data_IF_073221399261
#
_entry.id   IF_073221399261
#
_cell.length_a   1.000
_cell.length_b   1.000
_cell.length_c   1.000
_cell.angle_alpha   90.00
_cell.angle_beta   90.00
_cell.angle_gamma   90.00
#
_symmetry.space_group_name_H-M   'P 1'
#
loop_
_entity.id
_entity.type
_entity.pdbx_description
1 polymer ?
#
# COMPACT_ATOMS: atom_id res chain seq x y z
N UNK A 1 -7.00 2.29 -1.55
CA UNK A 1 -6.29 4.00 -2.15
C UNK A 1 -7.68 4.73 -2.20
N UNK A 2 -8.46 4.34 -3.70
CA UNK A 2 -9.06 5.22 -4.49
C UNK A 2 -10.18 6.01 -2.84
N UNK A 3 -10.59 5.07 -2.17
CA UNK A 3 -11.45 5.41 -1.29
C UNK A 3 -11.22 6.55 -0.35
N UNK A 4 -10.14 6.28 -0.03
CA UNK A 4 -9.33 7.37 0.90
C UNK A 4 -9.54 8.71 0.23
N UNK A 5 -9.02 8.84 -0.91
CA UNK A 5 -9.18 9.98 -1.30
C UNK A 5 -10.49 10.48 -1.64
N UNK A 6 -11.39 9.79 -2.51
CA UNK A 6 -13.12 10.36 -2.63
C UNK A 6 -13.81 10.65 -1.10
N UNK A 7 -13.41 10.27 0.23
CA UNK A 7 -13.67 10.57 1.47
C UNK A 7 -12.69 11.40 2.03
N UNK A 8 -11.51 11.78 1.46
CA UNK A 8 -10.96 13.43 1.68
C UNK A 8 -9.77 13.14 3.05
N UNK A 9 -9.70 11.38 2.95
CA UNK A 9 -8.67 11.01 4.28
C UNK A 9 -7.30 11.54 3.86
N UNK A 10 -6.77 11.07 2.33
CA UNK A 10 -5.44 11.05 2.45
C UNK A 10 -5.17 11.10 0.74
N UNK A 11 -4.50 11.89 0.38
CA UNK A 11 -4.16 12.20 -1.21
C UNK A 11 -5.39 13.04 -2.08
N UNK A 12 -5.14 13.14 -3.20
CA UNK A 12 -6.26 13.87 -3.97
C UNK A 12 -6.53 13.62 -5.34
N UNK A 13 -8.14 14.28 -5.15
CA UNK A 13 -9.03 13.86 -6.96
C UNK A 13 -8.55 15.36 -7.93
N UNK A 14 -8.33 14.87 -8.70
CA UNK A 14 -8.32 15.47 -9.46
C UNK A 14 -9.26 15.39 -10.92
N UNK A 15 -10.20 15.95 -11.67
CA UNK A 15 -10.94 16.32 -12.86
C UNK A 15 -10.72 16.62 -13.78
N UNK A 16 -11.12 15.73 -15.27
CA UNK A 16 -11.16 16.50 -16.41
C UNK A 16 -12.61 16.03 -16.95
N UNK A 17 -12.70 17.04 -18.47
CA UNK A 17 -13.64 16.60 -19.09
C UNK A 17 -15.35 17.38 -18.75
N UNK A 18 -15.59 18.35 -18.64
CA UNK A 18 -16.99 19.31 -18.48
C UNK A 18 -17.53 18.82 -17.29
N UNK A 19 -18.61 19.31 -17.38
CA UNK A 19 -19.33 19.25 -16.09
C UNK A 19 -20.98 18.19 -16.46
N UNK A 20 -21.20 17.11 -16.10
CA UNK A 20 -20.30 15.93 -14.99
C UNK A 20 -19.24 16.20 -15.17
N UNK A 21 -17.93 15.96 -14.40
CA UNK A 21 -16.71 15.05 -15.26
C UNK A 21 -16.83 13.79 -15.38
N UNK A 22 -16.04 13.72 -16.47
CA UNK A 22 -16.09 12.27 -17.30
C UNK A 22 -14.87 11.24 -17.11
N UNK A 23 -13.91 12.36 -16.71
CA UNK A 23 -12.53 11.39 -16.02
C UNK A 23 -12.06 11.94 -14.71
N UNK A 24 -11.06 11.56 -13.80
CA UNK A 24 -10.62 11.48 -12.86
C UNK A 24 -9.19 10.52 -12.49
N UNK A 25 -8.46 11.49 -12.09
CA UNK A 25 -7.36 10.95 -11.29
C UNK A 25 -7.25 10.72 -9.89
N UNK A 26 -7.52 10.12 -8.98
CA UNK A 26 -6.54 9.97 -7.58
C UNK A 26 -5.29 9.85 -7.98
N UNK A 27 -4.71 10.64 -6.60
CA UNK A 27 -3.33 10.92 -6.55
C UNK A 27 -2.88 10.68 -5.06
N UNK A 28 -2.02 9.65 -4.67
CA UNK A 28 -2.21 9.13 -2.69
C UNK A 28 -0.56 8.31 -3.36
N UNK A 29 -0.41 8.66 -2.10
CA UNK A 29 1.38 7.83 -1.80
C UNK A 29 2.10 8.10 -3.01
N UNK A 30 2.75 6.89 -3.82
CA UNK A 30 3.22 6.64 -4.86
C UNK A 30 2.29 6.29 -5.97
N UNK A 31 1.09 6.14 -5.67
CA UNK A 31 0.11 6.03 -6.86
C UNK A 31 -0.77 6.88 -7.48
N UNK A 32 -0.64 7.14 -8.43
CA UNK A 32 -1.55 7.78 -10.21
C UNK A 32 -2.79 6.61 -10.31
N UNK A 33 -4.01 7.00 -9.85
CA UNK A 33 -5.68 5.96 -10.60
C UNK A 33 -6.15 6.88 -11.36
N UNK A 34 -6.54 6.13 -12.77
CA UNK A 34 -7.20 6.71 -13.70
C UNK A 34 -8.00 5.96 -14.26
N UNK A 35 -9.52 6.88 -14.25
CA UNK A 35 -10.60 6.18 -14.27
C UNK A 35 -11.30 7.48 -15.23
N UNK A 36 -12.88 6.65 -15.53
CA UNK A 36 -13.37 7.22 -16.91
C UNK A 36 -12.87 7.34 -17.88
N UNK A 37 -13.18 8.14 -19.23
CA UNK A 37 -12.75 8.74 -20.15
C UNK A 37 -10.94 8.85 -20.41
N UNK A 38 -10.38 8.51 -21.23
CA UNK A 38 -8.93 8.76 -21.38
C UNK A 38 -8.64 10.06 -21.54
N UNK A 39 -7.76 10.64 -20.57
CA UNK A 39 -7.44 12.11 -20.93
C UNK A 39 -6.13 12.57 -20.72
N UNK A 40 -5.69 12.95 -21.69
CA UNK A 40 -4.02 13.32 -22.19
C UNK A 40 -3.83 14.36 -20.84
N UNK A 41 -4.85 15.23 -20.69
CA UNK A 41 -4.50 16.36 -19.53
C UNK A 41 -4.09 16.06 -18.25
N UNK A 42 -5.30 14.86 -17.86
CA UNK A 42 -4.87 14.46 -16.37
C UNK A 42 -3.90 13.37 -16.72
N UNK A 43 -3.22 12.88 -17.64
CA UNK A 43 -2.09 11.37 -17.56
C UNK A 43 -0.71 12.67 -17.30
N UNK A 44 -0.82 13.91 -17.98
CA UNK A 44 0.43 15.01 -17.67
C UNK A 44 0.24 15.60 -16.37
N UNK A 45 -0.85 15.71 -15.61
CA UNK A 45 -0.70 15.91 -13.84
C UNK A 45 -0.43 14.93 -13.27
N UNK A 46 -0.22 13.88 -13.86
CA UNK A 46 0.70 12.44 -13.07
C UNK A 46 1.68 12.92 -12.45
N UNK A 47 2.12 13.25 -10.80
CA UNK A 47 2.82 13.54 -9.74
C UNK A 47 3.86 12.30 -8.96
N UNK A 48 3.13 11.02 -9.42
CA UNK A 48 3.57 10.27 -8.30
C UNK A 48 4.17 9.04 -9.37
N UNK A 49 5.53 8.25 -9.39
CA UNK A 49 5.73 7.21 -9.79
C UNK A 49 4.91 6.02 -10.15
N UNK A 50 3.86 5.74 -10.00
CA UNK A 50 3.29 4.45 -9.93
C UNK A 50 2.02 4.98 -10.96
N UNK A 51 1.52 4.85 -12.35
CA UNK A 51 0.55 4.94 -12.79
C UNK A 51 -0.37 3.59 -12.97
N UNK A 52 -1.73 3.91 -12.69
CA UNK A 52 -2.93 2.81 -12.57
C UNK A 52 -3.74 2.82 -13.28
N UNK A 53 -3.99 2.80 -14.55
CA UNK A 53 -5.61 2.75 -15.13
C UNK A 53 -6.51 1.70 -14.55
N UNK A 54 -7.52 1.98 -14.95
CA UNK A 54 -8.67 1.46 -14.88
C UNK A 54 -9.11 0.39 -15.50
N UNK A 55 -9.14 1.04 -17.13
CA UNK A 55 -9.01 0.01 -18.45
C UNK A 55 -7.92 0.40 -18.96
N UNK A 56 -8.05 -0.38 -20.36
CA UNK A 56 -6.92 -0.83 -21.13
C UNK A 56 -6.68 0.50 -22.00
N UNK A 57 -8.07 1.40 -22.24
CA UNK A 57 -8.19 2.47 -23.12
C UNK A 57 -7.55 3.57 -22.33
N UNK A 58 -6.40 3.48 -21.35
CA UNK A 58 -5.75 4.73 -21.05
C UNK A 58 -4.32 4.25 -21.53
N UNK A 59 -3.99 2.87 -21.74
CA UNK A 59 -2.41 2.71 -22.04
C UNK A 59 -2.31 3.38 -23.32
N UNK A 60 -2.67 3.58 -24.53
CA UNK A 60 -2.27 4.63 -25.53
C UNK A 60 -1.44 6.09 -25.32
N UNK A 61 -2.98 6.47 -24.53
CA UNK A 61 -2.57 7.49 -24.02
C UNK A 61 -1.52 7.90 -22.77
N UNK A 62 -1.20 7.36 -21.93
CA UNK A 62 0.01 6.44 -21.02
C UNK A 62 1.40 7.04 -22.04
N UNK A 63 1.17 6.42 -22.85
CA UNK A 63 2.13 6.08 -24.12
C UNK A 63 2.46 7.44 -24.76
N UNK A 64 1.82 8.01 -25.37
CA UNK A 64 1.49 9.13 -26.00
C UNK A 64 1.75 10.07 -24.98
N UNK A 65 1.78 10.26 -23.68
CA UNK A 65 2.28 11.62 -22.82
C UNK A 65 3.70 11.37 -22.52
N UNK A 66 3.76 9.96 -21.97
CA UNK A 66 5.04 9.62 -21.61
C UNK A 66 6.28 8.83 -22.04
N UNK A 67 5.39 8.09 -23.12
CA UNK A 67 6.76 7.65 -23.97
C UNK A 67 7.05 6.98 -23.19
N UNK A 68 8.61 6.23 -23.85
CA UNK A 68 9.70 5.37 -22.58
C UNK A 68 9.80 5.57 -21.37
N UNK A 69 9.15 6.67 -20.82
CA UNK A 69 9.27 7.06 -19.46
C UNK A 69 8.77 5.95 -18.83
N UNK A 70 6.96 6.12 -19.38
CA UNK A 70 5.80 4.66 -18.45
C UNK A 70 6.19 3.29 -18.96
N UNK A 71 7.10 2.87 -17.99
CA UNK A 71 8.01 1.48 -17.92
C UNK A 71 6.33 0.51 -17.84
N UNK A 72 6.03 0.00 -18.62
CA UNK A 72 5.01 -1.07 -18.11
C UNK A 72 5.28 -2.39 -17.29
N UNK A 73 4.93 -2.75 -16.19
CA UNK A 73 4.92 -3.92 -15.50
C UNK A 73 3.32 -4.78 -14.97
N UNK A 74 3.31 -5.74 -14.26
CA UNK A 74 2.35 -6.14 -13.56
C UNK A 74 2.31 -5.86 -12.01
N UNK A 75 1.17 -5.87 -11.41
CA UNK A 75 0.31 -5.93 -9.95
C UNK A 75 -0.29 -6.57 -10.15
N UNK A 76 -0.60 -6.86 -8.25
CA UNK A 76 -1.57 -8.15 -8.22
C UNK A 76 -2.83 -8.12 -7.46
N UNK A 77 -3.95 -7.73 -7.77
CA UNK A 77 -4.89 -7.33 -7.28
C UNK A 77 -5.40 -8.48 -6.08
N UNK A 78 -5.65 -8.60 -4.98
CA UNK A 78 -5.76 -9.50 -4.22
C UNK A 78 -7.48 -8.94 -3.77
N UNK A 79 -8.31 -10.50 -2.80
CA UNK A 79 -9.67 -10.57 -2.55
C UNK A 79 -9.14 -11.56 -1.04
N UNK A 80 -10.14 -10.10 0.02
CA UNK A 80 -10.13 -10.87 1.26
C UNK A 80 -11.05 -10.37 1.75
N UNK A 81 -12.20 -11.05 2.55
CA UNK A 81 -13.32 -10.43 3.32
C UNK A 81 -12.72 -10.77 4.87
N UNK A 82 -13.28 -9.78 5.66
CA UNK A 82 -13.13 -9.99 7.00
C UNK A 82 -13.47 -11.97 7.60
N UNK A 83 -14.33 -12.41 6.88
CA UNK A 83 -14.66 -13.31 7.18
C UNK A 83 -13.98 -14.93 6.64
N UNK A 84 -13.30 -14.60 5.39
CA UNK A 84 -11.85 -14.99 4.66
C UNK A 84 -10.62 -15.44 5.66
N UNK A 85 -10.46 -14.65 7.00
CA UNK A 85 -9.45 -14.78 7.22
C UNK A 85 -9.45 -15.75 8.81
N UNK A 86 -8.50 -16.86 8.84
CA UNK A 86 -8.31 -17.54 9.67
C UNK A 86 -7.71 -17.01 11.21
N UNK A 87 -8.34 -16.75 12.04
CA UNK A 87 -7.81 -15.96 12.86
C UNK A 87 -6.59 -16.88 13.97
N UNK A 88 -7.12 -18.01 14.07
CA UNK A 88 -6.28 -19.04 14.96
C UNK A 88 -4.60 -19.03 13.95
N UNK A 89 -4.92 -19.36 12.78
CA UNK A 89 -3.61 -19.56 11.71
C UNK A 89 -3.14 -18.05 12.04
N UNK A 90 -3.69 -16.96 11.94
CA UNK A 90 -2.72 -15.63 12.38
C UNK A 90 -2.52 -15.07 13.62
N UNK A 91 -3.06 -16.05 14.35
CA UNK A 91 -2.65 -15.91 15.90
C UNK A 91 -1.34 -16.19 15.64
N UNK A 92 -1.07 -18.04 15.27
CA UNK A 92 0.04 -18.52 15.35
C UNK A 92 1.61 -18.03 14.30
N UNK A 93 0.99 -17.42 13.44
CA UNK A 93 1.75 -16.33 12.60
C UNK A 93 2.22 -15.42 13.23
N UNK A 94 1.65 -14.68 14.03
CA UNK A 94 1.72 -13.76 15.23
C UNK A 94 2.91 -13.97 15.77
N UNK A 95 2.58 -15.49 16.44
CA UNK A 95 3.62 -15.84 17.92
C UNK A 95 4.79 -16.42 17.37
N UNK A 96 4.85 -16.42 15.56
CA UNK A 96 6.31 -17.44 15.40
C UNK A 96 7.00 -16.73 15.55
N UNK A 97 7.23 -15.28 15.43
CA UNK A 97 8.63 -14.65 15.54
C UNK A 97 9.85 -15.24 16.17
N UNK A 98 10.80 -15.03 15.18
CA UNK A 98 11.81 -15.91 15.51
C UNK A 98 12.68 -14.98 16.80
N UNK A 99 13.58 -15.82 17.52
CA UNK A 99 14.14 -15.60 18.76
C UNK A 99 14.78 -14.08 18.88
N UNK A 100 14.80 -13.40 20.01
CA UNK A 100 15.79 -12.45 19.28
C UNK A 100 14.97 -10.88 19.00
N UNK A 101 13.59 -11.25 18.63
CA UNK A 101 12.30 -9.96 17.98
C UNK A 101 11.75 -10.11 19.04
N UNK A 102 10.91 -9.12 19.01
CA UNK A 102 9.57 -8.41 19.78
C UNK A 102 8.51 -7.87 18.66
N UNK A 103 7.01 -7.94 19.15
CA UNK A 103 6.28 -7.47 18.05
C UNK A 103 5.64 -5.69 19.02
N UNK A 104 5.86 -4.77 18.51
CA UNK A 104 5.34 -3.93 18.99
C UNK A 104 4.44 -2.94 18.27
N UNK A 105 3.14 -2.21 18.47
CA UNK A 105 2.36 -1.12 17.91
C UNK A 105 3.58 -0.08 17.14
N UNK A 106 3.06 0.34 16.17
CA UNK A 106 3.73 1.67 15.63
C UNK A 106 3.18 2.72 16.55
N UNK A 107 4.05 3.63 17.62
CA UNK A 107 3.74 4.57 17.84
C UNK A 107 4.58 6.06 17.77
N UNK A 108 3.85 6.93 17.50
CA UNK A 108 4.42 8.71 17.31
C UNK A 108 5.87 8.30 17.15
N UNK A 109 6.74 7.98 18.66
CA UNK A 109 7.71 7.85 18.32
C UNK A 109 8.72 7.12 17.66
N UNK A 110 7.93 6.37 16.76
CA UNK A 110 8.72 5.43 15.90
C UNK A 110 8.69 6.49 14.38
N UNK A 111 8.04 7.23 14.38
CA UNK A 111 7.48 7.77 12.92
C UNK A 111 8.93 8.24 12.90
N UNK A 112 9.94 9.00 13.08
CA UNK A 112 10.99 10.02 12.79
C UNK A 112 12.21 8.43 12.30
N UNK A 113 12.37 7.41 13.07
CA UNK A 113 12.83 6.01 12.87
C UNK A 113 12.61 5.48 11.83
N UNK A 114 11.64 5.37 11.15
CA UNK A 114 11.08 4.65 10.07
C UNK A 114 11.07 5.35 9.15
N UNK A 115 11.00 6.86 8.76
CA UNK A 115 10.71 7.42 7.52
C UNK A 115 12.39 8.32 7.11
N UNK A 116 13.22 7.92 8.02
CA UNK A 116 14.48 8.22 7.58
C UNK A 116 15.42 7.23 7.44
N UNK A 117 14.40 5.58 6.97
CA UNK A 117 15.12 4.93 6.19
C UNK A 117 14.51 4.55 5.17
N UNK A 118 14.71 4.65 3.96
CA UNK A 118 14.16 3.84 2.70
C UNK A 118 13.37 2.61 2.32
N UNK A 119 14.30 1.68 3.33
CA UNK A 119 13.33 0.48 3.81
C UNK A 119 11.97 0.39 3.87
N UNK A 120 11.86 1.16 5.23
CA UNK A 120 10.83 1.77 6.11
C UNK A 120 9.88 2.75 5.77
N UNK A 121 9.98 3.55 4.80
CA UNK A 121 9.71 5.07 4.76
C UNK A 121 7.94 5.04 4.68
N UNK A 122 8.15 3.98 3.74
CA UNK A 122 6.35 3.79 3.56
C UNK A 122 5.59 2.93 4.43
N UNK A 123 5.92 2.41 5.31
CA UNK A 123 5.43 2.00 6.62
C UNK A 123 4.61 3.27 7.48
N UNK A 124 5.02 4.34 7.34
CA UNK A 124 4.44 5.86 8.07
C UNK A 124 4.34 6.72 7.18
N UNK A 125 5.07 7.11 6.03
CA UNK A 125 5.62 8.03 5.59
C UNK A 125 4.55 8.82 4.67
N UNK A 126 3.40 8.26 4.19
CA UNK A 126 2.24 9.11 3.89
C UNK A 126 0.85 9.48 5.01
N UNK A 127 1.44 9.64 6.18
CA UNK A 127 1.23 10.51 7.17
C UNK A 127 1.56 11.37 7.54
N UNK A 128 0.94 12.58 7.50
CA UNK A 128 1.74 13.89 7.94
C UNK A 128 3.06 14.02 8.85
N UNK A 129 2.49 13.60 10.35
CA UNK A 129 3.60 13.42 11.39
C UNK A 129 2.98 12.12 11.81
N UNK A 130 4.02 11.64 13.21
CA UNK A 130 4.06 10.84 14.12
C UNK A 130 2.70 11.04 14.62
N UNK A 131 2.19 11.98 15.36
CA UNK A 131 0.92 11.99 15.61
C UNK A 131 -0.52 12.50 15.00
N UNK A 132 -0.30 12.24 13.46
CA UNK A 132 -0.99 11.77 12.78
C UNK A 132 -1.25 10.51 12.08
N UNK A 133 -0.31 10.06 11.99
CA UNK A 133 0.09 8.44 11.94
C UNK A 133 -0.80 7.92 13.18
N UNK A 134 -0.36 8.02 14.31
CA UNK A 134 -0.69 7.74 16.21
C UNK A 134 -2.45 7.74 16.03
N UNK A 135 -3.00 8.71 15.28
CA UNK A 135 -4.56 8.95 16.00
C UNK A 135 -5.31 7.87 14.71
N UNK A 136 -4.68 8.08 13.64
CA UNK A 136 -5.77 7.59 12.20
C UNK A 136 -4.99 6.04 11.84
N UNK A 137 -3.87 5.71 11.65
CA UNK A 137 -2.88 4.81 11.58
C UNK A 137 -2.88 3.14 12.20
N UNK A 138 -2.54 2.47 11.56
CA UNK A 138 -2.48 1.18 12.19
C UNK A 138 -1.21 0.76 11.71
N UNK A 139 -0.31 0.16 12.76
CA UNK A 139 1.09 -0.54 12.10
C UNK A 139 1.50 -1.62 13.64
N UNK A 140 2.49 -2.38 12.70
CA UNK A 140 3.51 -3.28 13.79
C UNK A 140 4.39 -3.32 13.30
N UNK A 141 5.39 -2.89 14.13
CA UNK A 141 6.99 -3.48 13.58
C UNK A 141 7.49 -4.82 14.36
N UNK A 142 8.19 -4.94 13.96
CA UNK A 142 8.97 -6.32 15.00
C UNK A 142 10.58 -5.53 14.93
N UNK A 143 10.96 -5.74 16.48
CA UNK A 143 11.96 -4.88 16.86
C UNK A 143 12.82 -6.01 17.24
N UNK A 144 14.11 -6.10 16.74
CA UNK A 144 15.35 -6.15 17.68
C UNK A 144 16.22 -5.28 18.23
N UNK A 145 16.51 -5.52 19.60
CA UNK A 145 17.29 -4.80 20.54
C UNK A 145 16.65 -3.04 20.38
N UNK A 146 15.50 -3.30 20.21
CA UNK A 146 14.72 -1.62 20.10
C UNK A 146 14.65 -1.39 18.65
N UNK A 147 15.80 -1.76 17.89
CA UNK A 147 16.00 -1.46 16.75
C UNK A 147 14.64 -1.85 15.41
N UNK A 148 13.71 -1.08 14.71
CA UNK A 148 13.04 -1.84 13.58
C UNK A 148 13.62 -2.51 12.62
N UNK A 149 13.14 -3.63 12.36
CA UNK A 149 13.56 -4.83 11.93
C UNK A 149 12.82 -5.01 10.29
N UNK A 150 11.40 -5.11 10.42
CA UNK A 150 10.30 -5.26 9.89
C UNK A 150 9.00 -4.62 10.53
N UNK A 151 8.23 -4.39 9.61
CA UNK A 151 6.65 -4.01 9.45
C UNK A 151 5.56 -4.31 8.66
N UNK A 152 4.61 -4.08 9.31
CA UNK A 152 3.23 -3.85 8.94
C UNK A 152 2.58 -2.64 9.38
N UNK A 153 1.42 -2.27 8.31
CA UNK A 153 1.21 -0.70 8.70
C UNK A 153 0.05 -0.24 7.56
N UNK A 154 -0.74 0.62 8.01
CA UNK A 154 -1.63 1.31 7.29
C UNK A 154 -0.81 2.61 5.79
N UNK A 155 -0.61 1.99 4.94
CA UNK A 155 -0.58 2.67 3.71
C UNK A 155 -1.56 3.89 3.59
N UNK A 156 -2.70 3.44 3.19
CA UNK A 156 -3.65 4.64 3.37
C UNK A 156 -4.91 4.08 4.47
N UNK A 157 -5.98 4.95 5.00
CA UNK A 157 -6.67 4.84 6.02
C UNK A 157 -7.85 5.26 4.78
N UNK A 158 -9.05 4.80 5.10
CA UNK A 158 -10.63 5.48 4.67
C UNK A 158 -11.62 4.64 5.98
N UNK A 159 -12.47 4.99 5.79
CA UNK A 159 -14.05 4.71 6.56
C UNK A 159 -14.40 3.65 6.38
N UNK A 160 -13.52 2.43 7.25
CA UNK A 160 -14.07 1.21 7.41
C UNK A 160 -12.59 0.07 6.68
N UNK A 161 -11.93 0.75 6.80
CA UNK A 161 -10.70 -0.25 6.21
C UNK A 161 -9.49 0.55 5.84
N UNK A 162 -8.21 0.00 5.68
CA UNK A 162 -6.74 0.50 5.46
C UNK A 162 -5.94 -0.39 4.21
N UNK A 163 -5.17 -0.11 3.74
CA UNK A 163 -4.66 -0.22 2.60
C UNK A 163 -3.39 -0.77 3.36
N UNK A 164 -2.86 -1.60 3.02
CA UNK A 164 -1.55 -3.00 3.65
C UNK A 164 -0.35 -2.23 3.01
N UNK A 165 0.76 -2.12 3.86
CA UNK A 165 1.86 -1.63 3.30
C UNK A 165 2.74 -2.77 4.12
N UNK A 166 3.55 -3.46 3.85
CA UNK A 166 4.44 -4.18 4.28
C UNK A 166 5.94 -4.45 3.70
N UNK A 167 7.26 -4.32 4.94
CA UNK A 167 8.70 -4.06 4.35
C UNK A 167 9.42 -4.91 5.62
N UNK A 168 10.18 -5.31 5.24
CA UNK A 168 11.75 -5.83 6.00
C UNK A 168 13.28 -5.20 5.16
N UNK A 169 13.72 -4.89 6.83
CA UNK A 169 15.18 -4.72 6.02
C UNK A 169 15.68 -5.77 5.41
N UNK A 170 16.28 -5.08 4.40
CA UNK A 170 16.97 -5.98 3.36
C UNK A 170 17.62 -6.84 3.90
N UNK A 171 18.44 -7.02 4.99
CA UNK A 171 19.55 -8.11 5.76
C UNK A 171 18.69 -9.22 6.48
N UNK A 172 17.72 -9.12 6.72
CA UNK A 172 16.56 -9.71 7.83
C UNK A 172 15.59 -10.09 7.33
N UNK A 173 15.72 -10.20 5.57
CA UNK A 173 14.63 -10.79 4.80
C UNK A 173 14.53 -12.19 4.87
N UNK A 174 13.36 -13.17 4.48
CA UNK A 174 13.37 -14.50 4.87
C UNK A 174 13.46 -14.91 6.02
N UNK A 175 13.31 -14.31 6.98
CA UNK A 175 13.39 -14.96 8.64
C UNK A 175 11.93 -14.99 9.03
N UNK A 176 10.74 -15.18 8.22
CA UNK A 176 9.21 -14.90 8.70
C UNK A 176 8.92 -13.70 9.56
N UNK A 177 9.69 -12.52 9.19
CA UNK A 177 9.16 -11.01 9.89
C UNK A 177 7.76 -10.35 9.34
N UNK A 178 7.88 -10.28 8.39
CA UNK A 178 6.86 -9.71 7.39
C UNK A 178 5.43 -10.43 7.34
N UNK A 179 5.58 -11.96 7.97
CA UNK A 179 4.66 -12.78 7.83
C UNK A 179 3.86 -12.81 9.37
N UNK A 180 4.62 -12.40 10.47
CA UNK A 180 4.30 -11.94 11.75
C UNK A 180 3.63 -10.74 12.05
N UNK A 181 4.22 -10.13 11.37
CA UNK A 181 3.67 -8.20 11.49
C UNK A 181 2.61 -8.11 10.36
N UNK A 182 2.30 -9.22 9.61
CA UNK A 182 1.24 -8.96 8.64
C UNK A 182 -0.08 -9.78 9.12
N UNK A 183 0.72 -10.76 10.08
CA UNK A 183 -0.65 -11.19 10.35
C UNK A 183 -1.19 -10.60 11.77
N UNK A 184 -0.39 -10.08 12.49
CA UNK A 184 -0.87 -9.23 13.76
C UNK A 184 -1.37 -8.00 13.45
N UNK A 185 -1.19 -7.43 12.44
CA UNK A 185 -1.49 -6.44 11.57
C UNK A 185 -3.53 -6.71 11.15
N UNK A 186 -3.65 -7.91 10.11
CA UNK A 186 -4.47 -8.23 10.12
C UNK A 186 -5.32 -8.57 11.28
N UNK A 187 -4.81 -9.28 12.10
CA UNK A 187 -6.06 -9.58 13.35
C UNK A 187 -6.40 -7.75 14.14
N UNK A 188 -5.30 -7.36 14.11
CA UNK A 188 -5.86 -5.63 14.73
C UNK A 188 -7.20 -5.23 13.80
N UNK A 189 -6.78 -5.11 12.75
CA UNK A 189 -8.04 -4.58 11.82
C UNK A 189 -9.14 -5.21 11.86
N UNK A 190 -9.28 -6.76 11.86
CA UNK A 190 -10.35 -7.94 12.43
C UNK A 190 -11.20 -7.52 13.58
N UNK A 191 -10.41 -6.85 14.59
CA UNK A 191 -10.64 -7.10 16.03
C UNK A 191 -11.18 -5.39 16.27
N UNK A 192 -10.75 -4.53 14.75
CA UNK A 192 -11.43 -2.75 15.27
C UNK A 192 -12.73 -2.68 14.16
N UNK A 193 -12.81 -4.31 13.90
CA UNK A 193 -13.78 -3.81 12.06
C UNK A 193 -13.27 -3.48 10.91
N UNK A 194 -12.42 -3.58 10.62
CA UNK A 194 -11.10 -2.12 9.83
C UNK A 194 -11.21 -3.34 8.46
N UNK A 195 -11.43 -3.31 7.44
CA UNK A 195 -10.90 -4.44 6.33
C UNK A 195 -9.43 -4.13 6.14
N UNK A 196 -8.60 -4.88 5.61
CA UNK A 196 -7.22 -4.81 5.71
C UNK A 196 -7.11 -5.31 4.77
N UNK A 197 -7.09 -4.34 2.95
CA UNK A 197 -7.00 -4.13 2.13
C UNK A 197 -5.66 -4.28 1.62
N UNK A 198 -5.25 -5.02 0.53
CA UNK A 198 -3.83 -5.56 0.32
C UNK A 198 -3.96 -5.05 -1.15
N UNK A 199 -2.84 -4.52 -1.85
CA UNK A 199 -2.58 -4.70 -3.54
C UNK A 199 -0.79 -5.32 -3.47
N UNK A 200 -0.74 -5.99 -3.97
CA UNK A 200 0.66 -6.54 -4.07
C UNK A 200 1.34 -6.11 -5.55
N UNK A 201 2.87 -5.80 -5.06
CA UNK A 201 3.44 -4.87 -5.92
C UNK A 201 4.05 -6.48 -6.85
N UNK A 202 4.47 -7.57 -6.60
CA UNK A 202 5.29 -8.37 -7.05
C UNK A 202 4.70 -10.18 -7.00
N UNK A 203 4.83 -11.33 -7.24
CA UNK A 203 4.20 -12.52 -6.55
C UNK A 203 4.77 -12.92 -5.38
N UNK A 204 6.17 -12.39 -4.68
CA UNK A 204 6.59 -12.53 -3.57
C UNK A 204 5.71 -11.99 -3.00
N UNK A 205 5.15 -10.57 -2.76
CA UNK A 205 3.99 -10.21 -1.98
C UNK A 205 2.74 -10.70 -2.07
N UNK A 206 2.62 -11.32 -3.18
CA UNK A 206 1.18 -12.12 -3.80
C UNK A 206 0.98 -13.33 -2.71
N UNK A 207 2.65 -13.61 -2.85
CA UNK A 207 2.30 -14.89 -2.02
C UNK A 207 2.55 -15.18 -0.48
N UNK A 208 3.04 -13.81 0.00
CA UNK A 208 3.00 -13.42 1.52
C UNK A 208 1.26 -13.38 1.60
N UNK A 209 0.97 -12.61 1.43
CA UNK A 209 -0.31 -12.63 1.07
C UNK A 209 -1.45 -13.71 1.08
N UNK A 210 -1.64 -14.46 0.10
CA UNK A 210 -2.00 -15.40 0.27
C UNK A 210 -2.02 -16.83 1.49
N UNK A 211 -0.32 -16.72 1.98
CA UNK A 211 -0.41 -17.36 2.96
C UNK A 211 -1.11 -17.02 4.24
N UNK A 212 -1.49 -15.28 4.16
CA UNK A 212 -1.75 -15.18 5.39
C UNK A 212 -3.64 -14.51 5.32
N UNK A 213 -4.36 -15.56 4.18
CA UNK A 213 -5.63 -15.44 4.06
C UNK A 213 -6.11 -14.48 2.72
N UNK A 214 -5.51 -13.92 2.12
CA UNK A 214 -6.07 -13.31 0.79
C UNK A 214 -5.79 -14.41 -0.37
N UNK A 215 -7.13 -14.14 -1.39
CA UNK A 215 -6.72 -14.71 -2.60
C UNK A 215 -6.34 -13.93 -3.61
N UNK A 216 -5.69 -14.53 -4.62
CA UNK A 216 -5.02 -13.39 -5.52
C UNK A 216 -6.51 -13.26 -6.58
N UNK A 217 -7.18 -12.32 -6.94
CA UNK A 217 -7.94 -12.03 -7.90
C UNK A 217 -7.68 -12.48 -9.48
N UNK A 218 -6.15 -10.93 -10.03
CA UNK A 218 -6.01 -11.34 -11.08
C UNK A 218 -5.11 -10.17 -10.88
N UNK A 219 -3.22 -10.62 -12.37
CA UNK A 219 -2.41 -9.52 -12.43
C UNK A 219 -3.23 -8.60 -13.28
N UNK A 220 -2.82 -7.67 -13.38
CA UNK A 220 -3.21 -5.72 -13.61
C UNK A 220 -1.92 -5.54 -14.11
N UNK A 221 -2.36 -4.45 -15.49
CA UNK A 221 -1.15 -3.56 -15.96
C UNK A 221 -0.81 -2.49 -15.01
N UNK A 222 0.27 -1.68 -14.66
CA UNK A 222 0.79 -0.40 -14.15
C UNK A 222 1.93 -0.07 -14.98
N UNK A 223 2.37 1.05 -14.61
CA UNK A 223 3.36 1.45 -14.98
C UNK A 223 4.32 2.63 -14.32
N UNK A 224 5.36 1.59 -14.39
CA UNK A 224 6.85 2.93 -13.42
C UNK A 224 7.12 4.06 -14.40
N UNK A 225 6.57 5.64 -14.29
CA UNK A 225 6.97 6.49 -14.58
C UNK A 225 8.61 6.53 -14.10
N UNK A 226 9.38 6.62 -15.26
CA UNK A 226 11.06 6.97 -14.57
C UNK A 226 10.72 8.35 -14.73
N UNK A 227 11.78 8.86 -13.26
CA UNK A 227 11.97 10.41 -13.19
C UNK A 227 12.71 10.79 -13.38
N UNK A 228 13.84 10.04 -13.66
CA UNK A 228 15.24 10.28 -14.24
C UNK A 228 15.85 10.62 -15.62
N UNK A 229 14.53 11.58 -16.20
CA UNK A 229 14.43 11.82 -17.38
C UNK A 229 14.99 13.36 -17.94
N UNK A 230 15.28 13.95 -18.86
CA UNK A 230 15.80 15.45 -18.93
C UNK A 230 14.32 16.42 -19.29
#
# INVERSE_FOLDING_TARGET
MILSCLQGHMGQVRTGGGHPPESALCAIGDFCFFAGRPDPALVRQADRPLLVPRTGDWAPVIRAVWGRRAVPFLRYALCGAPEDFDRDRLAAFAAALPPGFSLSPILAGHYPLLTAQDWSRNLCGNFRDGPDFARRGLGVIALRDGVPAAGASSYAVWDGGIEIQIDTRPDLRRRGLALSCGARLILTCLDQGLLPSWDAHDRRSAALAEKLGYRLDRPYPAYLLDQTGP
#
